data_IF_771533689746
#
_entry.id   IF_771533689746
#
_cell.length_a   1.000
_cell.length_b   1.000
_cell.length_c   1.000
_cell.angle_alpha   90.00
_cell.angle_beta   90.00
_cell.angle_gamma   90.00
#
_symmetry.space_group_name_H-M   'P 1'
#
loop_
_entity.id
_entity.type
_entity.pdbx_description
1 polymer ?
#
# COMPACT_ATOMS: atom_id res chain seq x y z
N UNK A 1 -17.01 -5.63 -4.15
CA UNK A 1 -17.86 -6.26 -4.78
C UNK A 1 -18.07 -5.49 -5.75
N UNK A 2 -17.89 -4.11 -6.46
CA UNK A 2 -18.06 -3.53 -7.97
C UNK A 2 -17.12 -4.44 -8.96
N UNK A 3 -15.59 -5.27 -8.83
CA UNK A 3 -15.65 -5.80 -9.75
C UNK A 3 -15.72 -7.17 -10.31
N UNK A 4 -16.85 -8.04 -9.61
CA UNK A 4 -17.88 -8.74 -10.46
C UNK A 4 -18.61 -8.11 -11.67
N UNK A 5 -19.16 -7.36 -10.98
CA UNK A 5 -20.47 -6.39 -11.63
C UNK A 5 -20.02 -5.70 -12.87
N UNK A 6 -19.12 -5.25 -12.98
CA UNK A 6 -17.78 -4.90 -14.52
C UNK A 6 -17.54 -6.55 -15.12
N UNK A 7 -16.76 -7.68 -14.85
CA UNK A 7 -16.41 -8.78 -15.60
C UNK A 7 -17.55 -9.71 -15.75
N UNK A 8 -18.54 -9.55 -15.56
CA UNK A 8 -19.97 -10.34 -15.79
C UNK A 8 -19.87 -9.67 -17.47
N UNK A 9 -20.93 -8.59 -17.29
CA UNK A 9 -21.19 -8.29 -18.81
C UNK A 9 -20.02 -8.18 -19.65
N UNK A 10 -18.95 -7.93 -19.51
CA UNK A 10 -17.56 -7.97 -20.15
C UNK A 10 -17.38 -9.53 -21.03
N UNK A 11 -17.64 -10.36 -20.06
CA UNK A 11 -17.41 -12.10 -20.33
C UNK A 11 -18.81 -12.40 -21.20
N UNK A 12 -19.79 -11.50 -20.87
CA UNK A 12 -20.97 -12.18 -21.60
C UNK A 12 -20.76 -10.97 -23.16
N UNK A 13 -20.75 -10.07 -23.45
CA UNK A 13 -20.10 -9.59 -24.17
C UNK A 13 -19.19 -10.61 -25.36
N UNK A 14 -18.17 -10.89 -24.49
CA UNK A 14 -17.21 -11.54 -25.11
C UNK A 14 -17.76 -12.73 -25.51
N UNK A 15 -18.29 -13.83 -25.02
CA UNK A 15 -18.87 -15.02 -25.44
C UNK A 15 -20.24 -14.64 -26.59
N UNK A 16 -20.56 -14.02 -26.18
CA UNK A 16 -21.50 -13.19 -27.70
C UNK A 16 -20.71 -13.22 -28.46
N UNK A 17 -19.82 -12.07 -28.70
CA UNK A 17 -18.86 -12.08 -30.06
C UNK A 17 -18.12 -13.45 -30.63
N UNK A 18 -18.16 -14.14 -29.36
CA UNK A 18 -17.30 -15.13 -29.93
C UNK A 18 -18.58 -16.39 -30.73
N UNK A 19 -19.59 -16.39 -30.05
CA UNK A 19 -20.78 -17.11 -30.81
C UNK A 19 -21.45 -16.20 -32.24
N UNK A 20 -21.06 -15.32 -32.39
CA UNK A 20 -21.50 -14.27 -33.49
C UNK A 20 -20.45 -14.58 -34.32
N UNK A 21 -19.12 -14.19 -34.11
CA UNK A 21 -17.81 -14.52 -35.03
C UNK A 21 -17.63 -16.02 -34.59
N UNK A 22 -18.05 -16.93 -35.16
CA UNK A 22 -17.49 -18.35 -35.26
C UNK A 22 -16.90 -18.76 -36.80
N UNK A 23 -16.85 -17.59 -37.74
CA UNK A 23 -16.43 -18.19 -39.26
C UNK A 23 -14.98 -18.62 -39.23
N UNK A 24 -14.40 -19.76 -39.79
CA UNK A 24 -13.39 -20.25 -39.46
C UNK A 24 -12.33 -19.30 -40.61
N UNK A 25 -11.49 -18.36 -40.07
CA UNK A 25 -10.33 -17.64 -40.83
C UNK A 25 -9.23 -18.65 -40.88
N UNK A 26 -8.50 -18.45 -42.15
CA UNK A 26 -7.36 -19.06 -42.26
C UNK A 26 -6.01 -17.76 -42.00
N UNK A 27 -5.75 -18.08 -40.31
CA UNK A 27 -4.63 -17.83 -39.82
C UNK A 27 -3.50 -18.63 -40.15
N UNK A 28 -2.18 -17.64 -40.23
CA UNK A 28 -0.83 -17.84 -40.52
C UNK A 28 -0.15 -17.35 -39.23
N UNK A 29 1.25 -18.20 -39.00
CA UNK A 29 2.68 -17.70 -38.22
C UNK A 29 3.44 -18.08 -38.44
N UNK A 30 4.07 -17.21 -39.55
CA UNK A 30 5.80 -17.63 -40.18
C UNK A 30 5.16 -18.70 -41.08
N UNK A 31 5.56 -20.03 -41.07
CA UNK A 31 4.92 -21.07 -41.63
C UNK A 31 3.73 -22.17 -41.16
N UNK A 32 3.18 -21.86 -40.10
CA UNK A 32 2.13 -22.77 -39.48
C UNK A 32 0.99 -21.78 -40.09
N UNK A 33 0.11 -22.95 -40.90
CA UNK A 33 -1.25 -22.37 -40.79
C UNK A 33 -2.11 -22.78 -40.24
N UNK A 34 -3.42 -22.41 -39.44
CA UNK A 34 -4.14 -23.37 -38.86
C UNK A 34 -5.86 -22.66 -39.48
N UNK A 35 -6.65 -23.21 -39.16
CA UNK A 35 -8.56 -22.42 -38.86
C UNK A 35 -8.51 -22.12 -37.76
N UNK A 36 -8.95 -20.70 -36.96
CA UNK A 36 -9.41 -19.86 -35.99
C UNK A 36 -10.27 -18.97 -36.43
N UNK A 37 -11.49 -19.03 -35.73
CA UNK A 37 -12.21 -17.95 -35.78
C UNK A 37 -12.05 -16.76 -34.75
N UNK A 38 -12.48 -15.59 -35.65
CA UNK A 38 -11.66 -13.69 -34.59
C UNK A 38 -12.13 -14.23 -33.08
N UNK A 39 -13.25 -14.44 -33.21
CA UNK A 39 -14.25 -14.62 -31.81
C UNK A 39 -13.16 -15.99 -30.85
N UNK A 40 -12.76 -17.24 -30.82
CA UNK A 40 -12.00 -17.71 -30.77
C UNK A 40 -10.53 -17.17 -30.07
N UNK A 41 -10.22 -16.22 -31.18
CA UNK A 41 -9.18 -15.48 -30.46
C UNK A 41 -9.20 -14.74 -30.23
N UNK A 42 -9.64 -13.92 -29.50
CA UNK A 42 -10.30 -12.54 -28.40
C UNK A 42 -10.46 -13.51 -27.48
N UNK A 43 -11.42 -14.47 -27.59
CA UNK A 43 -11.57 -15.18 -25.97
C UNK A 43 -10.43 -15.32 -25.34
N UNK A 44 -9.42 -16.14 -25.91
CA UNK A 44 -8.15 -16.10 -25.55
C UNK A 44 -7.32 -15.20 -25.09
N UNK A 45 -7.26 -14.08 -25.78
CA UNK A 45 -6.60 -13.22 -25.68
C UNK A 45 -6.89 -12.12 -24.16
N UNK A 46 -8.67 -12.26 -24.21
CA UNK A 46 -9.20 -11.91 -22.91
C UNK A 46 -8.93 -12.57 -21.71
N UNK A 47 -9.01 -13.79 -21.55
CA UNK A 47 -8.62 -14.83 -20.53
C UNK A 47 -7.29 -15.13 -20.44
N UNK A 48 -6.22 -14.65 -21.04
CA UNK A 48 -4.69 -14.86 -21.08
C UNK A 48 -4.81 -13.10 -20.23
N UNK A 49 -5.07 -12.16 -20.67
CA UNK A 49 -5.40 -10.78 -19.94
C UNK A 49 -5.93 -11.00 -18.72
N UNK A 50 -7.08 -11.24 -18.09
CA UNK A 50 -8.24 -11.73 -17.02
C UNK A 50 -7.05 -12.42 -15.76
N UNK A 51 -6.76 -13.26 -16.59
CA UNK A 51 -5.79 -14.75 -15.72
C UNK A 51 -4.31 -13.51 -14.82
N UNK A 52 -3.68 -12.64 -15.48
CA UNK A 52 -2.60 -11.97 -15.47
C UNK A 52 -3.12 -10.60 -14.87
N UNK A 53 -4.53 -9.62 -14.89
CA UNK A 53 -5.45 -9.29 -14.20
C UNK A 53 -5.54 -9.65 -12.99
N UNK A 54 -5.63 -10.90 -12.94
CA UNK A 54 -6.09 -11.03 -11.18
C UNK A 54 -4.85 -11.77 -10.78
N UNK A 55 -3.86 -12.45 -11.21
CA UNK A 55 -2.73 -12.32 -10.74
C UNK A 55 -1.97 -10.89 -10.18
N UNK A 56 -2.00 -9.85 -10.42
CA UNK A 56 -1.42 -8.60 -10.42
C UNK A 56 -2.61 -7.90 -9.12
N UNK A 57 -3.21 -8.65 -9.15
CA UNK A 57 -4.49 -7.96 -7.97
C UNK A 57 -4.02 -8.79 -6.71
N UNK A 58 -4.17 -10.07 -6.86
CA UNK A 58 -3.73 -11.29 -6.18
C UNK A 58 -2.61 -10.63 -5.39
N UNK A 59 -1.49 -10.29 -6.03
CA UNK A 59 -0.06 -10.16 -5.32
C UNK A 59 0.14 -8.33 -5.07
N UNK A 60 -1.13 -7.96 -5.32
CA UNK A 60 -1.25 -6.57 -4.71
C UNK A 60 -1.68 -6.73 -3.33
N UNK A 61 -2.76 -7.04 -3.19
CA UNK A 61 -3.53 -7.62 -1.82
C UNK A 61 -2.62 -8.15 -1.02
N UNK A 62 -2.15 -9.44 -1.16
CA UNK A 62 -0.85 -10.16 -0.55
C UNK A 62 -0.10 -8.94 0.04
N UNK A 63 0.74 -7.59 -0.89
CA UNK A 63 1.58 -6.61 -0.49
C UNK A 63 0.80 -6.04 0.60
N UNK A 64 -0.90 -5.82 0.48
CA UNK A 64 -1.55 -4.76 1.13
C UNK A 64 -1.17 -5.47 2.92
N UNK A 65 -1.78 -7.05 2.99
CA UNK A 65 -1.81 -7.98 3.90
C UNK A 65 -0.42 -7.76 4.78
N UNK A 66 0.81 -8.01 4.11
CA UNK A 66 2.17 -7.78 4.32
C UNK A 66 2.14 -6.36 4.87
N UNK A 67 1.74 -5.66 4.50
CA UNK A 67 2.02 -3.98 4.90
C UNK A 67 1.24 -3.58 6.53
N UNK A 68 0.25 -4.35 6.07
CA UNK A 68 -0.91 -4.42 7.70
C UNK A 68 -0.05 -4.84 9.57
N UNK A 69 0.40 -6.06 9.06
CA UNK A 69 0.90 -6.62 9.51
C UNK A 69 2.51 -5.78 9.97
N UNK A 70 3.29 -5.28 9.09
CA UNK A 70 4.45 -4.49 9.49
C UNK A 70 3.83 -2.84 10.58
N UNK A 71 2.57 -2.34 10.30
CA UNK A 71 1.50 -1.49 10.37
C UNK A 71 1.85 -2.12 12.33
N UNK A 72 0.74 -2.85 11.99
CA UNK A 72 0.66 -3.19 13.75
C UNK A 72 1.80 -3.87 14.63
N UNK A 73 2.70 -4.41 14.29
CA UNK A 73 3.85 -4.60 15.15
C UNK A 73 4.54 -3.19 15.78
N UNK A 74 4.60 -2.09 14.47
CA UNK A 74 5.18 -0.85 14.83
C UNK A 74 4.38 -0.40 15.72
N UNK A 75 2.94 -0.33 15.63
CA UNK A 75 1.90 0.17 16.93
C UNK A 75 2.10 -0.37 18.10
N UNK A 76 2.64 -1.74 17.83
CA UNK A 76 2.98 -2.21 19.65
C UNK A 76 4.61 -2.13 19.56
N UNK A 77 5.39 -1.57 19.03
CA UNK A 77 6.69 -1.16 19.41
C UNK A 77 6.56 0.06 19.64
N UNK A 78 5.68 1.08 19.15
CA UNK A 78 5.90 2.21 20.23
C UNK A 78 4.96 2.16 21.26
N UNK A 79 3.99 1.53 21.18
CA UNK A 79 3.02 1.09 22.56
C UNK A 79 3.84 0.32 23.97
N UNK A 80 4.82 -0.19 23.33
CA UNK A 80 5.48 -0.92 24.69
C UNK A 80 6.80 0.20 24.99
N UNK A 81 7.09 0.92 23.80
CA UNK A 81 8.07 2.44 24.40
C UNK A 81 7.04 3.26 25.30
N UNK A 82 6.40 3.42 24.77
CA UNK A 82 5.77 4.57 26.40
C UNK A 82 5.01 3.77 26.89
N UNK A 83 4.61 2.48 27.58
CA UNK A 83 4.71 1.94 28.39
C UNK A 83 6.10 1.70 29.25
N UNK A 84 6.88 1.92 28.91
CA UNK A 84 8.26 1.84 29.53
C UNK A 84 8.53 3.20 29.73
N UNK A 85 8.41 4.07 28.90
CA UNK A 85 8.46 5.55 29.88
C UNK A 85 7.48 5.83 30.70
N UNK A 86 6.44 5.67 30.79
CA UNK A 86 5.37 5.74 31.94
C UNK A 86 5.67 4.84 32.89
N UNK A 87 5.96 3.61 33.09
CA UNK A 87 6.60 3.05 34.27
C UNK A 87 7.62 3.64 34.45
N UNK A 88 8.72 4.26 34.05
CA UNK A 88 10.06 5.09 34.39
C UNK A 88 9.72 6.42 34.91
N UNK A 89 8.42 6.81 34.57
CA UNK A 89 8.10 7.82 35.31
C UNK A 89 7.22 7.61 36.50
N UNK A 90 6.55 6.79 36.49
CA UNK A 90 5.91 6.48 37.70
C UNK A 90 6.86 5.69 39.36
N UNK A 91 7.90 5.27 38.50
CA UNK A 91 8.61 4.86 39.59
C UNK A 91 9.63 5.68 40.47
N UNK A 92 9.73 6.85 39.37
CA UNK A 92 10.23 8.06 39.49
C UNK A 92 9.83 8.65 40.70
N UNK A 93 10.06 9.54 41.93
CA UNK A 93 9.24 9.99 43.22
C UNK A 93 8.71 11.05 42.06
N UNK A 94 7.47 11.65 41.92
CA UNK A 94 7.19 12.66 42.25
C UNK A 94 7.61 13.86 43.29
N UNK A 95 8.91 14.09 42.81
CA UNK A 95 9.81 15.42 43.53
C UNK A 95 8.61 16.99 43.31
N UNK A 96 7.41 16.53 44.12
CA UNK A 96 6.51 18.09 44.06
C UNK A 96 7.47 19.25 44.53
N UNK A 97 7.88 19.63 42.96
CA UNK A 97 8.65 20.98 43.44
C UNK A 97 7.86 22.31 43.96
N UNK A 98 8.49 22.70 45.11
CA UNK A 98 7.75 24.19 45.63
C UNK A 98 8.16 25.10 44.95
N UNK A 99 7.49 26.20 44.24
CA UNK A 99 7.42 26.98 44.20
C UNK A 99 7.51 27.98 45.62
N UNK A 100 8.41 28.85 45.85
CA UNK A 100 9.11 30.05 45.18
C UNK A 100 10.84 30.43 44.96
N UNK A 101 11.34 31.15 44.90
CA UNK A 101 11.38 32.43 45.49
C UNK A 101 12.37 33.46 45.04
N UNK A 102 11.82 34.75 44.53
CA UNK A 102 12.99 35.60 43.92
C UNK A 102 13.99 36.07 44.87
N UNK A 103 15.00 35.86 44.55
CA UNK A 103 16.35 36.93 44.65
C UNK A 103 17.27 36.86 44.04
N UNK A 104 17.94 37.79 43.04
CA UNK A 104 18.61 38.73 43.09
C UNK A 104 19.80 38.83 43.73
N UNK A 105 20.78 38.86 42.62
CA UNK A 105 22.21 39.20 43.11
C UNK A 105 22.98 38.99 41.83
N UNK A 106 22.88 40.69 42.17
CA UNK A 106 23.71 41.42 41.10
C UNK A 106 25.32 41.01 41.65
N UNK A 107 26.38 41.07 41.01
CA UNK A 107 28.25 40.79 40.81
C UNK A 107 28.62 41.28 39.33
N UNK A 108 29.55 41.99 39.32
CA UNK A 108 29.57 42.76 38.33
C UNK A 108 30.79 42.64 37.36
N UNK A 109 31.49 43.28 36.54
CA UNK A 109 32.75 44.08 36.17
C UNK A 109 32.98 43.62 34.56
N UNK A 110 33.60 44.90 33.80
CA UNK A 110 33.43 45.42 32.40
C UNK A 110 34.76 44.24 31.53
N UNK A 111 34.40 43.97 30.56
CA UNK A 111 35.72 44.52 29.86
C UNK A 111 35.51 44.99 28.34
N UNK A 112 36.07 45.29 27.58
CA UNK A 112 36.06 46.55 26.79
C UNK A 112 37.00 45.96 25.19
N UNK A 113 36.18 45.66 24.06
CA UNK A 113 37.03 45.60 22.42
C UNK A 113 35.76 45.99 21.76
N UNK A 114 35.96 47.04 21.28
CA UNK A 114 37.02 47.53 20.34
C UNK A 114 36.67 46.53 19.13
N UNK A 115 35.97 46.57 18.07
CA UNK A 115 36.72 47.86 16.73
C UNK A 115 35.56 48.11 15.76
N UNK A 116 35.44 49.38 15.05
CA UNK A 116 35.43 50.10 14.10
C UNK A 116 35.03 49.00 12.31
#
# INVERSE_FOLDING_TARGET
>A
MIRLTVVIPFLLALVIFSASNQDPLDMWLLTYSWKCSAGVLALIVAATGFIMGAFCLWAAELVQRRRARKAEQRIKELEAQLAQVQAASAVAPQVVAPAPSVTGHASPSPVQEDRI
#
